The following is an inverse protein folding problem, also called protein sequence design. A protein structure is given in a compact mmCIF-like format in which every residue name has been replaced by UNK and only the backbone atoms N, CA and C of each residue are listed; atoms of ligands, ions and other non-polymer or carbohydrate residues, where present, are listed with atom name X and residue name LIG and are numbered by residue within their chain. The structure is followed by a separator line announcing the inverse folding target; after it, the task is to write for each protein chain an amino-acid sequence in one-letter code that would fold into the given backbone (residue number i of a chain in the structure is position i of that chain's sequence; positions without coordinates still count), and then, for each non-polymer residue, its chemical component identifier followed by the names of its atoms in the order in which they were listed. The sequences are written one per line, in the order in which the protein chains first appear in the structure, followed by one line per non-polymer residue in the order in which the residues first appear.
data_IF_012270993963
#
_entry.id   IF_012270993963
#
_cell.length_a   1.000
_cell.length_b   1.000
_cell.length_c   1.000
_cell.angle_alpha   90.00
_cell.angle_beta   90.00
_cell.angle_gamma   90.00
#
_symmetry.space_group_name_H-M   'P 1'
#
loop_
_entity.id
_entity.type
_entity.pdbx_description
1 polymer ?
#
# COMPACT_ATOMS: atom_id res chain seq x y z
N UNK A 1 2.10 -4.08 -6.29
CA UNK A 1 1.17 -4.91 -7.63
C UNK A 1 1.46 -5.95 -7.93
N UNK A 2 -0.40 -6.58 -8.32
CA UNK A 2 -0.22 -7.76 -8.33
C UNK A 2 -0.90 -7.88 -9.99
N UNK A 3 -0.01 -8.42 -10.57
CA UNK A 3 -0.06 -8.52 -12.18
C UNK A 3 -0.37 -9.77 -12.82
N UNK A 4 -1.15 -9.87 -13.66
CA UNK A 4 -1.89 -10.73 -14.97
C UNK A 4 -1.67 -10.39 -16.16
N UNK A 5 -2.03 -11.39 -17.11
CA UNK A 5 -1.38 -10.64 -18.48
C UNK A 5 -3.03 -11.05 -19.13
N UNK A 6 -3.28 -10.24 -19.33
CA UNK A 6 -5.10 -10.00 -20.40
C UNK A 6 -5.41 -10.89 -21.08
N UNK A 7 -4.17 -11.63 -21.91
CA UNK A 7 -4.25 -12.76 -22.90
C UNK A 7 -4.16 -14.07 -22.54
N UNK A 8 -4.14 -13.73 -21.10
CA UNK A 8 -4.00 -15.54 -20.23
C UNK A 8 -4.88 -15.68 -18.86
N UNK A 9 -6.27 -16.35 -19.62
CA UNK A 9 -7.26 -16.35 -18.42
C UNK A 9 -6.38 -17.43 -17.27
N UNK A 10 -5.46 -18.40 -17.21
CA UNK A 10 -4.56 -19.06 -16.24
C UNK A 10 -3.96 -18.44 -15.46
N UNK A 11 -3.39 -17.23 -16.18
CA UNK A 11 -2.78 -16.03 -15.31
C UNK A 11 -3.53 -15.04 -13.58
N UNK A 12 -4.84 -15.04 -14.67
CA UNK A 12 -5.74 -14.69 -13.78
C UNK A 12 -6.55 -15.22 -13.10
N UNK A 13 -6.91 -17.29 -13.57
CA UNK A 13 -7.15 -17.37 -12.28
C UNK A 13 -5.78 -17.75 -11.50
N UNK A 14 -4.64 -17.99 -11.53
CA UNK A 14 -3.82 -17.74 -10.91
C UNK A 14 -3.98 -16.92 -9.27
N UNK A 15 -3.72 -15.68 -9.75
CA UNK A 15 -3.56 -14.06 -9.21
C UNK A 15 -4.86 -14.57 -8.51
N UNK A 16 -6.27 -15.36 -8.82
CA UNK A 16 -7.65 -14.94 -7.98
C UNK A 16 -7.03 -15.90 -6.47
N UNK A 17 -6.62 -17.25 -6.85
CA UNK A 17 -7.07 -18.45 -6.18
C UNK A 17 -4.99 -18.59 -5.21
N UNK A 18 -4.26 -17.70 -5.43
CA UNK A 18 -2.99 -18.55 -4.87
C UNK A 18 -2.46 -16.56 -5.11
N UNK A 19 -1.79 -16.04 -5.31
CA UNK A 19 -1.04 -14.67 -5.41
C UNK A 19 -1.67 -13.54 -4.33
N UNK A 20 -3.47 -13.74 -4.45
CA UNK A 20 -3.94 -12.71 -3.78
C UNK A 20 -3.82 -13.03 -1.77
N UNK A 21 -3.82 -14.47 -2.09
CA UNK A 21 -3.78 -15.27 -0.77
C UNK A 21 -2.59 -15.13 -0.17
N UNK A 22 -1.42 -15.25 -1.08
CA UNK A 22 -0.11 -15.82 -0.58
C UNK A 22 0.13 -13.62 0.15
N UNK A 23 -0.30 -12.97 -0.73
CA UNK A 23 -0.16 -11.30 -0.57
C UNK A 23 -0.47 -10.72 0.83
N UNK A 24 -1.61 -11.15 1.23
CA UNK A 24 -2.60 -10.88 2.13
C UNK A 24 -1.66 -11.84 3.06
N UNK A 25 -1.14 -12.90 3.35
CA UNK A 25 -0.43 -13.41 4.60
C UNK A 25 0.94 -13.29 4.79
N UNK A 26 1.70 -12.49 3.93
CA UNK A 26 2.74 -12.43 4.04
C UNK A 26 2.98 -10.60 3.84
N UNK A 27 2.17 -9.50 3.70
CA UNK A 27 2.35 -8.49 3.53
C UNK A 27 1.87 -7.41 4.68
N UNK A 28 2.70 -6.87 5.45
CA UNK A 28 2.10 -5.80 6.40
C UNK A 28 1.06 -5.05 6.10
N UNK A 29 0.36 -4.78 7.51
CA UNK A 29 -0.93 -4.24 7.47
C UNK A 29 -0.56 -2.96 6.50
N UNK A 30 0.37 -1.94 6.44
CA UNK A 30 0.31 -0.86 5.82
C UNK A 30 0.68 -1.11 4.20
N UNK A 31 0.62 -1.99 3.58
CA UNK A 31 1.09 -2.61 2.36
C UNK A 31 -0.08 -2.13 1.51
N UNK A 32 0.41 -1.29 0.74
CA UNK A 32 -0.70 -0.83 -0.88
C UNK A 32 -0.76 -1.95 -2.05
N UNK A 33 -2.14 -2.38 -2.60
CA UNK A 33 -1.93 -2.99 -3.68
C UNK A 33 -2.22 -3.02 -4.58
N UNK A 34 -2.35 -3.37 -5.41
CA UNK A 34 -3.03 -2.41 -7.19
C UNK A 34 -2.54 -3.40 -7.61
N UNK A 35 -4.10 -4.40 -8.53
CA UNK A 35 -4.48 -5.07 -9.46
C UNK A 35 -4.00 -4.91 -11.10
N UNK A 36 -2.90 -5.24 -11.83
CA UNK A 36 -2.36 -4.87 -12.99
C UNK A 36 -2.62 -5.86 -13.92
N UNK A 37 -3.58 -5.47 -14.96
CA UNK A 37 -3.66 -6.12 -16.39
C UNK A 37 -2.40 -6.16 -17.44
N UNK A 38 -1.51 -7.09 -17.75
CA UNK A 38 -0.30 -6.31 -18.21
C UNK A 38 -0.72 -7.21 -20.49
N UNK A 39 -0.25 -6.56 -20.90
CA UNK A 39 -0.22 -6.39 -22.41
C UNK A 39 -1.80 -6.34 -22.91
N UNK A 40 -1.92 -5.18 -22.90
CA UNK A 40 -2.69 -4.02 -23.11
C UNK A 40 -3.17 -3.68 -24.40
N UNK A 41 -1.66 -3.74 -24.79
CA UNK A 41 -1.21 -3.40 -26.38
C UNK A 41 -1.96 -5.04 -27.38
N UNK A 42 -2.31 -6.07 -26.85
CA UNK A 42 -2.31 -7.13 -27.31
C UNK A 42 -4.21 -7.66 -27.62
N UNK A 43 -4.98 -6.51 -27.23
CA UNK A 43 -6.85 -6.08 -27.27
C UNK A 43 -7.28 -7.15 -27.88
N UNK A 44 -6.95 -7.44 -29.12
CA UNK A 44 -7.04 -8.71 -30.46
C UNK A 44 -7.05 -9.75 -29.14
N UNK A 45 -6.23 -9.72 -28.66
CA UNK A 45 -5.75 -11.82 -28.04
C UNK A 45 -6.67 -11.32 -26.70
N UNK A 46 -7.78 -10.56 -26.01
CA UNK A 46 -7.82 -10.79 -25.03
C UNK A 46 -8.69 -12.10 -25.08
N UNK A 47 -8.32 -12.61 -23.09
CA UNK A 47 -9.63 -13.58 -22.71
C UNK A 47 -9.74 -13.38 -21.30
N UNK A 48 -9.64 -12.31 -20.36
CA UNK A 48 -9.65 -11.70 -19.27
C UNK A 48 -10.90 -10.46 -19.95
N UNK A 49 -11.68 -10.22 -19.61
CA UNK A 49 -12.72 -9.41 -19.36
C UNK A 49 -12.23 -7.98 -18.73
N UNK A 50 -12.36 -6.75 -18.91
CA UNK A 50 -12.09 -5.91 -18.18
C UNK A 50 -12.96 -6.26 -16.61
N UNK A 51 -13.97 -6.19 -17.30
CA UNK A 51 -15.47 -5.94 -16.57
C UNK A 51 -15.27 -6.77 -15.08
N UNK A 52 -14.63 -7.91 -15.63
CA UNK A 52 -14.16 -9.40 -14.63
C UNK A 52 -13.38 -9.09 -13.60
N UNK A 53 -11.99 -8.23 -13.73
CA UNK A 53 -10.68 -7.61 -13.53
C UNK A 53 -11.31 -6.80 -12.54
N UNK A 54 -12.39 -5.40 -13.06
CA UNK A 54 -12.59 -4.23 -12.12
C UNK A 54 -14.02 -5.26 -10.96
N UNK A 55 -14.75 -6.40 -10.96
CA UNK A 55 -15.30 -6.91 -10.53
C UNK A 55 -14.33 -7.22 -9.12
N UNK A 56 -13.60 -8.05 -9.65
CA UNK A 56 -12.00 -8.68 -8.69
C UNK A 56 -11.50 -7.09 -7.35
N UNK A 57 -11.05 -6.43 -8.36
CA UNK A 57 -10.27 -5.11 -7.88
C UNK A 57 -11.82 -4.66 -6.53
N UNK A 58 -12.54 -4.29 -7.33
CA UNK A 58 -13.99 -3.69 -6.61
C UNK A 58 -14.15 -4.29 -4.80
N UNK A 59 -14.06 -5.78 -5.28
CA UNK A 59 -14.36 -6.96 -3.87
C UNK A 59 -13.14 -6.88 -3.11
N UNK A 60 -11.92 -6.53 -3.80
CA UNK A 60 -10.44 -6.10 -2.87
C UNK A 60 -10.59 -4.71 -2.60
N UNK A 61 -11.25 -3.77 -2.41
CA UNK A 61 -11.04 -2.39 -2.50
C UNK A 61 -9.83 -1.92 -2.97
N UNK A 62 -9.52 -2.28 -4.24
CA UNK A 62 -7.99 -1.89 -4.88
C UNK A 62 -7.94 -1.44 -6.20
N UNK A 63 -7.49 -0.43 -6.57
CA UNK A 63 -6.97 -0.03 -8.01
C UNK A 63 -6.96 -1.26 -9.03
N UNK A 64 -7.12 -0.79 -9.77
CA UNK A 64 -7.28 -1.79 -11.39
C UNK A 64 -6.54 -0.71 -12.65
N UNK A 65 -5.79 -1.17 -13.12
CA UNK A 65 -4.64 -0.56 -14.29
C UNK A 65 -4.46 -1.72 -15.51
N UNK A 66 -5.09 -1.59 -16.71
CA UNK A 66 -4.65 -2.37 -17.85
C UNK A 66 -2.86 -1.46 -18.51
N UNK A 67 -1.87 -2.12 -18.53
CA UNK A 67 -1.10 -2.07 -18.60
C UNK A 67 0.21 -2.51 -20.14
N UNK A 68 0.97 -1.52 -20.78
CA UNK A 68 1.06 -2.58 -21.94
C UNK A 68 2.94 -2.40 -21.44
N UNK A 69 3.96 -2.90 -20.43
CA UNK A 69 4.82 -3.08 -20.60
C UNK A 69 6.20 -2.97 -21.67
N UNK A 70 5.25 -2.79 -23.06
CA UNK A 70 5.82 -3.24 -24.31
C UNK A 70 6.36 -1.65 -25.08
N UNK A 71 4.49 -1.06 -24.90
CA UNK A 71 4.46 0.05 -25.69
C UNK A 71 4.37 1.14 -24.95
N UNK A 72 4.12 0.96 -23.39
CA UNK A 72 4.04 2.08 -22.35
C UNK A 72 3.00 2.40 -21.76
N UNK A 73 2.12 1.83 -22.85
CA UNK A 73 0.41 2.21 -22.36
C UNK A 73 0.32 2.08 -20.55
N UNK A 74 0.07 3.55 -20.53
CA UNK A 74 -0.86 3.21 -18.65
C UNK A 74 0.48 3.06 -17.85
N UNK A 75 1.47 2.74 -18.21
CA UNK A 75 2.61 2.32 -17.52
C UNK A 75 3.24 3.43 -16.16
N UNK A 76 3.09 4.33 -16.51
CA UNK A 76 3.35 5.78 -15.82
C UNK A 76 2.36 6.15 -15.12
N UNK A 77 1.40 5.88 -15.06
CA UNK A 77 0.21 6.47 -14.30
C UNK A 77 0.13 5.43 -13.43
N UNK A 78 0.06 3.90 -14.03
CA UNK A 78 -0.04 2.87 -12.59
C UNK A 78 1.21 3.41 -11.79
N UNK A 79 2.01 3.51 -12.27
CA UNK A 79 3.49 3.63 -11.24
C UNK A 79 3.11 5.02 -10.46
N UNK A 80 2.68 6.59 -11.17
CA UNK A 80 2.61 7.64 -10.09
C UNK A 80 1.46 7.06 -9.07
N UNK A 81 0.39 6.54 -9.12
CA UNK A 81 -0.95 6.46 -8.58
C UNK A 81 -0.03 5.27 -7.57
N UNK A 82 0.32 4.27 -7.79
CA UNK A 82 1.01 3.38 -6.65
C UNK A 82 1.32 4.31 -5.48
N UNK A 83 2.63 5.20 -6.48
CA UNK A 83 3.85 5.79 -5.53
C UNK A 83 2.67 6.90 -4.30
N UNK A 84 1.71 7.66 -4.94
CA UNK A 84 1.16 8.28 -4.44
C UNK A 84 0.33 7.68 -3.46
N UNK A 85 -0.48 6.95 -3.55
CA UNK A 85 -1.20 5.82 -2.09
C UNK A 85 -0.28 5.22 -1.26
N UNK A 86 1.26 4.68 -1.73
CA UNK A 86 1.85 4.74 -0.69
C UNK A 86 2.43 5.76 0.03
N UNK A 87 2.67 7.00 0.05
CA UNK A 87 3.02 8.18 0.47
C UNK A 87 2.33 8.61 1.34
N UNK A 88 0.51 8.64 0.72
CA UNK A 88 -0.80 9.00 1.99
C UNK A 88 -0.96 8.09 2.60
N UNK A 89 -0.41 6.51 2.74
CA UNK A 89 -0.52 5.61 3.42
C UNK A 89 0.79 5.68 4.47
N UNK A 90 1.76 5.93 4.54
CA UNK A 90 2.96 6.07 5.09
C UNK A 90 2.39 7.87 6.05
N UNK A 91 2.07 8.75 5.56
CA UNK A 91 1.95 9.85 6.13
C UNK A 91 0.78 9.93 7.10
N UNK A 92 -0.34 8.85 6.95
CA UNK A 92 -1.28 8.34 7.83
C UNK A 92 -1.00 7.77 9.17
N UNK A 93 0.04 6.93 8.25
CA UNK A 93 0.50 6.07 10.00
C UNK A 93 1.21 6.44 10.48
N UNK A 94 2.41 7.48 10.13
CA UNK A 94 3.35 8.47 11.40
C UNK A 94 2.34 9.33 12.19
N UNK A 95 1.02 10.05 11.61
CA UNK A 95 0.06 11.19 12.57
C UNK A 95 -0.19 10.47 13.61
N UNK A 96 -0.59 8.89 13.32
CA UNK A 96 -1.19 7.95 14.32
C UNK A 96 -0.11 7.27 15.55
N UNK A 97 0.99 7.61 15.29
CA UNK A 97 1.81 6.95 16.52
C UNK A 97 2.53 8.06 16.80
N UNK A 98 2.08 9.47 17.18
CA UNK A 98 2.32 10.70 18.48
C UNK A 98 1.10 10.85 19.01
N UNK A 99 -0.04 10.15 19.25
CA UNK A 99 -0.92 9.98 20.18
C UNK A 99 -1.37 9.65 21.15
N UNK A 100 -0.11 8.09 21.38
CA UNK A 100 -0.66 6.89 21.97
C UNK A 100 0.88 6.80 23.49
N UNK A 101 1.72 8.00 22.93
CA UNK A 101 2.84 8.05 23.79
C UNK A 101 3.00 9.58 24.74
N UNK A 102 1.69 10.66 24.60
CA UNK A 102 2.31 11.60 25.67
C UNK A 102 1.29 11.80 26.31
N UNK A 103 0.66 10.46 26.62
CA UNK A 103 -0.54 10.59 27.73
C UNK A 103 0.62 9.54 28.89
N UNK A 104 1.70 8.96 29.05
CA UNK A 104 2.38 8.48 29.43
C UNK A 104 3.41 9.20 29.78
N UNK A 105 3.85 9.66 29.01
CA UNK A 105 5.42 10.59 29.28
C UNK A 105 4.90 11.96 29.97
N UNK A 106 3.91 12.62 29.86
CA UNK A 106 3.29 13.53 30.83
C UNK A 106 2.86 12.99 32.16
N UNK A 107 3.15 11.87 32.55
CA UNK A 107 2.74 11.47 34.11
C UNK A 107 4.17 11.00 34.34
N UNK A 108 5.20 10.90 33.31
CA UNK A 108 6.33 11.01 34.42
C UNK A 108 7.27 11.91 34.23
N UNK A 109 7.06 12.84 33.97
CA UNK A 109 7.62 14.68 34.06
C UNK A 109 7.55 15.56 35.18
N UNK A 110 6.44 14.42 35.94
CA UNK A 110 6.89 15.52 37.43
C UNK A 110 8.08 15.06 38.73
N UNK A 111 9.04 15.12 38.07
CA UNK A 111 10.39 14.55 39.28
C UNK A 111 11.17 14.46 38.13
N UNK A 112 12.17 15.15 37.48
CA UNK A 112 13.26 15.96 38.06
C UNK A 112 13.74 17.16 36.95
N UNK A 113 12.84 17.97 36.53
CA UNK A 113 14.01 19.33 35.70
C UNK A 113 14.91 20.38 36.93
N UNK A 114 14.61 20.40 38.15
CA UNK A 114 14.76 21.28 38.75
C UNK A 114 15.22 20.94 40.31
N UNK A 115 15.53 19.05 40.25
CA UNK A 115 16.99 18.84 41.31
C UNK A 115 18.17 18.88 40.55
N UNK A 116 18.76 19.46 39.95
CA UNK A 116 20.25 19.78 39.62
C UNK A 116 20.89 20.85 40.18
N UNK A 117 19.73 22.19 39.81
CA UNK A 117 20.40 23.20 39.80
C UNK A 117 20.09 24.34 41.25
N UNK A 118 19.56 23.49 42.42
CA UNK A 118 19.25 23.96 43.83
C UNK A 118 20.31 23.42 44.70
N UNK A 119 21.73 23.03 44.16
CA UNK A 119 22.71 22.34 45.54
C UNK A 119 23.81 22.92 45.28
N UNK A 120 23.79 24.81 44.91
CA UNK A 120 25.14 25.23 44.33
C UNK A 120 25.11 26.52 45.14
N UNK A 121 23.87 27.14 45.99
CA UNK A 121 23.99 28.21 46.39
C UNK A 121 23.68 28.42 47.50
N UNK A 122 23.79 27.62 49.04
CA UNK A 122 23.97 27.19 49.94
C UNK A 122 24.47 26.32 50.86
N UNK A 123 26.16 26.96 51.30
CA UNK A 123 26.89 25.99 51.77
C UNK A 123 27.98 25.53 51.06
#
# INVERSE_FOLDING_TARGET
MCVYDMTSEKSFSNLESYWLTEIRKHAPQNAVLMLVGNKADLESERKVDFGRAEGLATRLGVSLYEVSAKTGINCDEAFHTLAAAMREKITAFSMHSDDSDEHELVRGWHLSSLSLLLLLIDG
#
